data_IF_076680457660
#
_entry.id   IF_076680457660
#
_cell.length_a   1.000
_cell.length_b   1.000
_cell.length_c   1.000
_cell.angle_alpha   90.00
_cell.angle_beta   90.00
_cell.angle_gamma   90.00
#
_symmetry.space_group_name_H-M   'P 1'
#
loop_
_entity.id
_entity.type
_entity.pdbx_description
1 polymer ?
#
# COMPACT_ATOMS: atom_id res chain seq x y z
N UNK A 1 -9.64 -12.19 0.83
CA UNK A 1 -9.49 -11.03 1.69
C UNK A 1 -8.82 -10.19 1.35
N UNK A 2 -9.53 -8.93 1.20
CA UNK A 2 -9.26 -7.44 0.68
C UNK A 2 -8.66 -6.53 1.97
N UNK A 3 -7.37 -6.43 1.15
CA UNK A 3 -6.53 -4.86 1.69
C UNK A 3 -6.63 -3.57 1.26
N UNK A 4 -7.19 -2.58 2.18
CA UNK A 4 -6.86 -0.91 1.87
C UNK A 4 -5.82 -0.56 2.74
N UNK A 5 -4.64 -0.10 2.23
CA UNK A 5 -4.03 0.86 3.31
C UNK A 5 -4.59 2.22 3.10
N UNK A 6 -4.66 2.75 3.68
CA UNK A 6 -4.70 4.13 3.85
C UNK A 6 -3.28 4.63 4.22
N UNK A 7 -3.06 5.71 2.93
CA UNK A 7 -1.97 6.86 3.03
C UNK A 7 -2.41 7.74 2.68
N UNK A 8 -3.32 8.81 2.83
CA UNK A 8 -3.99 9.60 2.54
C UNK A 8 -5.14 9.64 0.97
N UNK A 9 -5.58 8.81 0.63
CA UNK A 9 -6.36 9.01 -0.32
C UNK A 9 -7.50 9.80 -0.02
N UNK A 10 -8.03 9.66 0.81
CA UNK A 10 -8.97 10.69 1.22
C UNK A 10 -10.43 9.84 0.99
N UNK A 11 -11.22 10.20 0.35
CA UNK A 11 -12.79 9.46 0.14
C UNK A 11 -12.96 8.65 -0.92
N UNK A 12 -11.66 8.52 -1.35
CA UNK A 12 -11.66 7.18 -1.90
C UNK A 12 -11.95 5.36 -1.30
N UNK A 13 -12.02 5.87 0.54
CA UNK A 13 -12.06 4.71 1.42
C UNK A 13 -13.39 4.57 1.54
N UNK A 14 -14.35 5.46 1.20
CA UNK A 14 -15.99 5.63 1.44
C UNK A 14 -17.01 4.47 0.33
N UNK A 15 -17.61 3.65 1.34
CA UNK A 15 -18.02 2.52 0.90
C UNK A 15 -17.38 1.09 0.56
N UNK A 16 -15.75 1.50 0.64
CA UNK A 16 -14.88 0.26 0.01
C UNK A 16 -15.16 -1.41 0.82
N UNK A 17 -15.98 -1.52 2.11
CA UNK A 17 -16.58 -2.40 2.65
C UNK A 17 -17.64 -2.93 2.18
N UNK A 18 -18.36 -2.48 1.88
CA UNK A 18 -19.55 -3.04 1.31
C UNK A 18 -19.15 -3.34 -0.46
N UNK A 19 -18.14 -2.53 -1.02
CA UNK A 19 -17.88 -3.00 -2.19
C UNK A 19 -17.03 -4.23 -2.04
N UNK A 20 -15.78 -4.60 -1.59
CA UNK A 20 -15.19 -5.20 -1.63
C UNK A 20 -16.05 -7.13 -1.15
N UNK A 21 -17.83 -7.10 -0.05
CA UNK A 21 -18.15 -8.05 0.41
C UNK A 21 -18.93 -8.75 -1.05
N UNK A 22 -19.45 -7.25 -1.52
CA UNK A 22 -20.49 -7.35 -2.81
C UNK A 22 -19.83 -8.00 -3.71
N UNK A 23 -17.88 -7.45 -3.81
CA UNK A 23 -17.48 -8.47 -5.00
C UNK A 23 -16.97 -9.71 -4.65
N UNK A 24 -17.29 -10.24 -3.81
CA UNK A 24 -16.72 -11.53 -3.15
C UNK A 24 -15.64 -11.89 -2.12
N UNK A 25 -15.49 -10.59 -1.29
CA UNK A 25 -14.50 -10.82 0.00
C UNK A 25 -14.83 -11.54 1.04
N UNK A 26 -13.80 -11.95 0.74
CA UNK A 26 -14.64 -13.27 2.98
C UNK A 26 -14.51 -12.31 4.04
N UNK A 27 -13.37 -11.32 3.68
CA UNK A 27 -13.07 -10.33 4.80
C UNK A 27 -12.28 -9.03 3.95
N UNK A 28 -12.28 -7.97 4.55
CA UNK A 28 -11.51 -6.40 4.48
C UNK A 28 -10.94 -5.93 5.60
N UNK A 29 -9.82 -5.55 5.32
CA UNK A 29 -8.81 -4.84 5.75
C UNK A 29 -9.41 -3.76 5.35
N UNK A 30 -8.95 -2.39 6.05
CA UNK A 30 -8.84 -1.09 5.89
C UNK A 30 -7.64 -0.27 6.71
N UNK A 31 -6.96 -0.14 6.78
CA UNK A 31 -5.74 0.04 7.87
C UNK A 31 -5.22 1.51 7.23
N UNK A 32 -5.33 1.94 8.58
CA UNK A 32 -4.47 3.31 8.10
C UNK A 32 -3.34 3.51 8.60
N UNK A 33 -2.43 3.23 8.01
CA UNK A 33 -1.14 3.60 7.73
C UNK A 33 -0.52 4.47 7.57
N UNK A 34 -1.27 6.25 7.74
CA UNK A 34 -0.67 7.35 7.29
C UNK A 34 0.28 7.67 8.24
N UNK A 35 0.45 7.36 9.43
CA UNK A 35 2.33 7.96 10.84
C UNK A 35 2.75 6.98 10.28
N UNK A 36 2.80 5.86 9.92
CA UNK A 36 3.58 4.85 9.68
C UNK A 36 4.52 5.72 8.23
N UNK A 37 3.79 5.61 7.31
CA UNK A 37 3.97 6.52 6.07
C UNK A 37 4.99 7.96 6.19
N UNK A 38 4.43 8.39 7.19
CA UNK A 38 4.90 9.72 7.05
C UNK A 38 6.32 9.77 8.11
N UNK A 39 6.02 9.01 9.10
CA UNK A 39 6.88 8.92 10.15
C UNK A 39 8.40 7.99 9.36
N UNK A 40 8.05 6.80 8.79
CA UNK A 40 9.22 5.73 8.43
C UNK A 40 9.52 5.77 7.29
N UNK A 41 8.92 6.55 6.61
CA UNK A 41 8.89 6.88 4.87
C UNK A 41 9.32 8.41 4.38
N UNK A 42 8.37 9.19 4.54
CA UNK A 42 8.38 10.31 4.07
C UNK A 42 9.25 11.29 4.79
N UNK A 43 9.47 11.35 6.17
CA UNK A 43 10.75 12.15 6.80
C UNK A 43 12.07 11.91 6.42
N UNK A 44 12.23 10.21 6.82
CA UNK A 44 13.40 9.79 6.34
C UNK A 44 13.74 10.02 4.86
N UNK A 45 13.07 9.87 3.99
CA UNK A 45 13.14 10.56 2.04
C UNK A 45 13.78 11.81 2.64
N UNK A 46 12.49 12.99 3.18
CA UNK A 46 12.84 14.19 2.92
C UNK A 46 14.54 14.65 3.41
N UNK A 47 14.57 13.98 4.45
CA UNK A 47 15.99 14.07 5.25
C UNK A 47 17.39 13.79 4.43
N UNK A 48 17.19 12.72 3.62
CA UNK A 48 18.11 12.18 3.07
C UNK A 48 18.09 13.24 1.28
N UNK A 49 17.16 14.15 1.19
CA UNK A 49 17.00 15.13 0.35
C UNK A 49 16.85 13.96 -1.08
N UNK A 50 16.46 13.20 -0.88
CA UNK A 50 16.18 12.24 -1.92
C UNK A 50 14.93 12.76 -3.49
N UNK A 51 15.67 12.81 -4.69
CA UNK A 51 15.25 13.61 -5.84
C UNK A 51 15.72 12.38 -6.64
N UNK A 52 14.77 11.80 -7.44
CA UNK A 52 14.74 11.36 -8.91
C UNK A 52 15.04 11.94 -10.14
N UNK A 53 16.10 12.46 -10.65
CA UNK A 53 15.61 13.52 -12.15
C UNK A 53 15.02 14.68 -11.18
N UNK A 54 14.48 15.29 -10.42
CA UNK A 54 14.02 16.42 -9.85
C UNK A 54 12.48 16.12 -9.03
N UNK A 55 12.03 14.62 -9.66
CA UNK A 55 10.80 14.28 -8.80
C UNK A 55 10.97 13.62 -7.09
N UNK A 56 10.25 14.10 -6.65
CA UNK A 56 10.31 13.74 -5.01
C UNK A 56 9.56 12.45 -4.51
N UNK A 57 9.62 11.58 -5.55
CA UNK A 57 9.04 10.13 -5.05
C UNK A 57 8.11 10.32 -4.11
N UNK A 58 7.12 10.46 -4.48
CA UNK A 58 5.51 10.48 -3.93
C UNK A 58 4.89 8.87 -3.75
N UNK A 59 4.88 8.79 -5.03
CA UNK A 59 4.25 7.29 -5.32
C UNK A 59 5.23 6.49 -5.07
N UNK A 60 6.69 6.97 -5.51
CA UNK A 60 7.28 5.55 -5.07
C UNK A 60 7.30 4.58 -3.47
N UNK A 61 7.82 5.70 -2.74
CA UNK A 61 7.08 5.38 -1.25
C UNK A 61 6.07 4.95 -0.41
N UNK A 62 5.25 4.84 -1.26
CA UNK A 62 3.41 4.47 -1.03
C UNK A 62 3.46 2.91 -0.89
N UNK A 63 4.95 3.05 -1.75
CA UNK A 63 4.08 1.26 -2.24
C UNK A 63 5.11 0.34 -1.10
N UNK A 64 5.82 0.65 -0.58
CA UNK A 64 6.62 -0.40 0.14
C UNK A 64 5.72 -0.47 1.46
N UNK A 65 4.95 0.75 1.90
CA UNK A 65 4.35 0.29 3.75
C UNK A 65 2.99 0.00 3.45
N UNK A 66 2.63 -0.03 1.81
CA UNK A 66 1.48 -0.80 1.29
C UNK A 66 2.24 -2.48 1.46
N UNK A 67 3.09 -2.92 0.94
CA UNK A 67 3.21 -4.17 1.08
C UNK A 67 3.69 -4.89 1.85
N UNK A 68 4.27 -3.80 2.47
CA UNK A 68 4.59 -4.63 4.05
C UNK A 68 3.48 -4.90 5.18
N UNK A 69 2.47 -3.98 5.18
CA UNK A 69 0.82 -4.36 5.51
C UNK A 69 0.23 -5.10 5.09
N UNK A 70 0.33 -5.26 3.53
CA UNK A 70 -0.14 -6.64 3.42
C UNK A 70 0.43 -8.07 3.43
N UNK A 71 1.71 -8.31 3.26
CA UNK A 71 2.83 -9.16 3.89
C UNK A 71 1.97 -9.57 5.70
N UNK A 72 2.01 -8.49 6.02
CA UNK A 72 1.71 -8.67 7.55
C UNK A 72 0.36 -9.62 8.26
N UNK A 73 -0.65 -8.77 7.14
CA UNK A 73 -2.08 -9.48 6.97
C UNK A 73 -2.29 -10.96 6.46
N UNK A 74 -1.19 -11.05 5.52
CA UNK A 74 -1.32 -12.57 5.09
C UNK A 74 -0.93 -13.41 5.91
N UNK A 75 0.18 -13.19 6.89
CA UNK A 75 0.84 -13.90 7.45
C UNK A 75 -0.09 -13.95 8.90
N UNK A 76 -0.74 -13.32 9.19
CA UNK A 76 -1.68 -13.36 10.58
C UNK A 76 -3.29 -14.10 10.04
N UNK A 77 -3.16 -14.00 9.12
CA UNK A 77 -4.37 -14.59 8.31
C UNK A 77 -3.72 -15.86 7.85
N UNK A 78 -2.52 -16.68 7.72
CA UNK A 78 -2.28 -17.89 7.48
C UNK A 78 -2.33 -17.55 5.52
N UNK A 79 -2.40 -16.81 5.12
CA UNK A 79 -2.43 -16.84 3.31
C UNK A 79 -0.96 -16.89 2.93
N UNK A 80 -0.98 -17.82 1.90
CA UNK A 80 -0.02 -18.77 1.25
C UNK A 80 0.75 -17.62 0.17
N UNK A 81 -0.18 -16.69 -0.41
CA UNK A 81 -0.08 -15.76 -1.06
C UNK A 81 -0.30 -13.99 -1.32
N UNK A 82 -0.11 -13.13 -1.61
CA UNK A 82 -0.46 -11.68 -1.86
C UNK A 82 -0.79 -11.94 -3.68
N UNK A 83 -1.39 -10.14 -3.78
CA UNK A 83 -1.59 -10.27 -4.95
C UNK A 83 -1.81 -8.58 -4.77
N UNK A 84 -1.85 -8.07 -6.16
CA UNK A 84 -1.92 -6.23 -6.33
C UNK A 84 -2.08 -6.59 -7.58
N UNK A 85 -2.79 -5.55 -8.13
CA UNK A 85 -3.68 -5.04 -9.46
C UNK A 85 -2.91 -3.91 -10.49
N UNK A 86 -1.07 -3.72 -10.38
CA UNK A 86 -0.28 -2.79 -10.57
C UNK A 86 -0.60 -3.44 -12.57
N UNK A 87 0.13 -3.18 -13.21
CA UNK A 87 0.23 -3.29 -14.35
C UNK A 87 1.76 -4.03 -14.40
N UNK A 88 1.67 -4.74 -15.64
CA UNK A 88 2.53 -5.15 -16.04
C UNK A 88 3.91 -4.88 -16.43
N UNK A 89 3.25 -3.00 -17.11
CA UNK A 89 4.68 -2.14 -17.98
C UNK A 89 5.02 -1.63 -16.73
N UNK A 90 4.44 -1.36 -15.33
CA UNK A 90 4.47 -0.17 -14.70
C UNK A 90 5.82 -0.39 -13.68
N UNK A 91 6.30 0.53 -13.13
CA UNK A 91 7.08 0.64 -12.08
C UNK A 91 6.42 -0.10 -10.49
N UNK A 92 5.05 -0.29 -10.22
CA UNK A 92 4.60 -0.34 -9.01
C UNK A 92 4.32 -2.22 -8.95
N UNK A 93 4.53 -2.61 -9.68
CA UNK A 93 4.83 -3.68 -9.65
C UNK A 93 6.39 -4.68 -9.41
N UNK A 94 7.07 -3.94 -9.79
CA UNK A 94 8.71 -3.93 -9.02
C UNK A 94 8.55 -3.64 -7.73
N UNK A 95 8.13 -2.76 -7.13
CA UNK A 95 8.06 -2.31 -5.90
C UNK A 95 7.46 -3.03 -4.99
N UNK A 96 6.04 -3.80 -5.28
CA UNK A 96 5.53 -4.72 -4.02
C UNK A 96 6.29 -5.84 -4.29
N UNK A 97 6.61 -6.31 -5.26
CA UNK A 97 7.39 -7.61 -5.25
C UNK A 97 8.81 -7.67 -4.60
N UNK A 98 9.72 -6.70 -4.54
CA UNK A 98 10.67 -6.64 -4.10
C UNK A 98 10.68 -6.38 -2.27
N UNK A 99 10.20 -5.42 -2.02
CA UNK A 99 9.69 -5.42 -0.58
C UNK A 99 9.44 -6.30 0.49
#
# INVERSE_FOLDING_TARGET
IAVSGNVGQADELEGLEEKALKTGASKIYIEDITNEFVDDFIIPTVKAGALYEGYMLGTSFARPVIAKRLVEIALAEGADAICHGCTGKGNDQVRFELT
#
